data_IF_948417291025
#
_entry.id   IF_948417291025
#
_cell.length_a   1.000
_cell.length_b   1.000
_cell.length_c   1.000
_cell.angle_alpha   90.00
_cell.angle_beta   90.00
_cell.angle_gamma   90.00
#
_symmetry.space_group_name_H-M   'P 1'
#
loop_
_entity.id
_entity.type
_entity.pdbx_description
1 polymer ?
#
# COMPACT_ATOMS: atom_id res chain seq x y z
N UNK A 1 -2.87 22.59 -15.39
CA UNK A 1 -1.42 23.97 -14.81
C UNK A 1 -0.77 23.41 -16.03
N UNK A 2 -0.44 24.06 -17.58
CA UNK A 2 0.55 23.58 -18.64
C UNK A 2 1.66 23.91 -18.38
N UNK A 3 2.65 22.93 -18.29
CA UNK A 3 4.32 23.75 -18.43
C UNK A 3 4.90 23.07 -19.77
N UNK A 4 6.05 23.68 -20.73
CA UNK A 4 6.72 23.48 -21.87
C UNK A 4 8.22 23.56 -21.56
N UNK A 5 8.54 22.13 -21.54
CA UNK A 5 9.84 22.11 -21.38
C UNK A 5 10.66 21.93 -22.63
N UNK A 6 11.94 22.45 -22.98
CA UNK A 6 12.75 22.31 -24.21
C UNK A 6 14.17 22.33 -23.69
N UNK A 7 14.79 21.02 -24.31
CA UNK A 7 16.29 20.88 -24.23
C UNK A 7 17.08 20.54 -25.32
N UNK A 8 18.16 20.47 -25.73
CA UNK A 8 18.70 20.54 -27.41
C UNK A 8 20.40 19.92 -26.74
N UNK A 9 20.89 19.38 -28.01
CA UNK A 9 22.23 18.90 -28.08
C UNK A 9 23.64 20.01 -27.93
N UNK A 10 22.88 21.15 -27.93
CA UNK A 10 23.47 22.59 -27.87
C UNK A 10 22.97 23.12 -26.39
N UNK A 11 22.16 23.21 -25.80
CA UNK A 11 21.56 23.75 -24.28
C UNK A 11 20.95 22.75 -23.37
N UNK A 12 22.21 22.02 -22.58
CA UNK A 12 22.07 20.81 -21.91
C UNK A 12 20.97 21.17 -20.53
N UNK A 13 20.27 22.36 -20.15
CA UNK A 13 19.72 22.60 -19.05
C UNK A 13 18.47 22.49 -19.74
N UNK A 14 16.96 22.45 -18.87
CA UNK A 14 15.64 22.27 -19.27
C UNK A 14 14.68 23.89 -18.96
N UNK A 15 14.37 24.25 -20.27
CA UNK A 15 14.28 25.89 -20.36
C UNK A 15 13.12 25.77 -20.58
N UNK A 16 11.53 26.21 -19.35
CA UNK A 16 10.67 26.70 -19.47
C UNK A 16 10.30 27.67 -20.71
N UNK A 17 9.34 27.15 -21.95
CA UNK A 17 9.29 27.56 -23.11
C UNK A 17 7.29 28.21 -23.03
N UNK A 18 7.03 29.28 -23.59
CA UNK A 18 5.74 29.18 -23.74
C UNK A 18 4.72 28.95 -25.31
N UNK A 19 5.67 28.43 -26.14
CA UNK A 19 5.29 28.30 -27.38
C UNK A 19 5.83 26.50 -27.41
N UNK A 20 5.18 25.52 -28.09
CA UNK A 20 5.54 24.57 -28.92
C UNK A 20 6.74 24.65 -29.70
N UNK A 21 7.26 23.95 -29.65
CA UNK A 21 8.41 23.36 -30.56
C UNK A 21 8.78 22.06 -30.61
N UNK A 22 9.33 21.83 -31.90
CA UNK A 22 9.09 20.16 -32.50
C UNK A 22 10.36 19.52 -31.26
N UNK A 23 10.05 18.77 -30.61
CA UNK A 23 11.26 17.98 -29.36
C UNK A 23 10.86 18.68 -28.23
N UNK A 24 9.73 18.89 -27.83
CA UNK A 24 9.47 19.77 -26.59
C UNK A 24 9.09 18.72 -25.79
N UNK A 25 9.14 18.44 -24.50
CA UNK A 25 8.59 17.46 -23.25
C UNK A 25 7.28 18.77 -22.89
N UNK A 26 5.56 18.37 -22.34
CA UNK A 26 5.01 19.08 -22.30
C UNK A 26 4.19 18.57 -21.01
N UNK A 27 4.08 18.92 -19.92
CA UNK A 27 3.49 18.48 -18.80
C UNK A 27 2.38 19.13 -18.78
N UNK A 28 1.19 18.74 -18.73
CA UNK A 28 -0.22 18.81 -18.06
C UNK A 28 -0.71 18.28 -16.55
N UNK A 29 -0.58 19.45 -15.57
CA UNK A 29 -1.42 18.68 -14.53
C UNK A 29 -2.47 19.22 -14.66
N UNK A 30 -3.51 19.03 -14.19
CA UNK A 30 -5.14 19.38 -14.34
C UNK A 30 -5.12 20.20 -15.02
N UNK A 31 -5.50 20.63 -16.36
CA UNK A 31 -5.87 21.48 -16.67
C UNK A 31 -6.41 21.87 -17.47
N UNK A 32 -6.80 22.94 -17.72
CA UNK A 32 -8.22 24.00 -17.59
C UNK A 32 -8.86 23.18 -18.93
N UNK A 33 -10.20 24.14 -19.25
CA UNK A 33 -10.65 24.12 -20.57
C UNK A 33 -10.41 24.57 -21.43
N UNK A 34 -9.33 25.78 -21.40
CA UNK A 34 -8.95 26.41 -22.12
C UNK A 34 -7.77 26.06 -22.67
N UNK A 35 -6.80 25.35 -21.54
CA UNK A 35 -5.47 24.45 -21.94
C UNK A 35 -5.63 23.29 -22.84
N UNK A 36 -7.03 22.36 -22.81
CA UNK A 36 -7.41 21.33 -23.22
C UNK A 36 -7.59 21.81 -24.70
N UNK A 37 -8.06 22.98 -24.79
CA UNK A 37 -8.78 23.75 -26.41
C UNK A 37 -7.20 24.08 -26.78
N UNK A 38 -5.87 24.08 -26.36
CA UNK A 38 -5.66 24.51 -26.68
C UNK A 38 -4.30 23.30 -27.08
N UNK A 39 -4.19 21.95 -26.61
CA UNK A 39 -3.82 21.04 -26.69
C UNK A 39 -4.14 20.26 -28.31
N UNK A 40 -5.57 20.46 -28.01
CA UNK A 40 -6.79 19.97 -29.16
C UNK A 40 -6.01 20.95 -31.03
N UNK A 41 -6.46 22.26 -30.91
CA UNK A 41 -5.63 22.72 -31.56
C UNK A 41 -4.60 22.80 -32.23
N UNK A 42 -3.74 22.53 -31.10
CA UNK A 42 -2.07 23.26 -31.98
C UNK A 42 -1.59 21.87 -31.88
N UNK A 43 -1.74 20.68 -31.23
CA UNK A 43 -1.07 19.31 -31.28
C UNK A 43 -1.66 18.17 -31.28
N UNK A 44 -3.33 18.59 -32.00
CA UNK A 44 -4.60 17.81 -32.49
C UNK A 44 -4.75 16.31 -31.72
N UNK A 45 -4.64 16.72 -30.36
CA UNK A 45 -4.66 15.34 -29.00
C UNK A 45 -6.03 15.85 -28.87
N UNK A 46 -7.11 14.52 -28.78
CA UNK A 46 -8.18 14.48 -28.60
C UNK A 46 -8.66 14.71 -26.87
N UNK A 47 -9.65 15.25 -26.78
CA UNK A 47 -10.03 15.73 -25.61
C UNK A 47 -10.44 14.59 -24.89
N UNK A 48 -10.99 14.00 -25.25
CA UNK A 48 -11.23 12.24 -24.69
C UNK A 48 -9.89 12.00 -24.20
N UNK A 49 -8.70 12.01 -24.85
CA UNK A 49 -7.58 11.18 -23.87
C UNK A 49 -7.16 11.84 -22.77
N UNK A 50 -7.52 13.44 -22.71
CA UNK A 50 -7.04 14.72 -21.73
C UNK A 50 -8.11 13.98 -20.58
N UNK A 51 -9.55 13.41 -20.81
CA UNK A 51 -10.88 12.99 -19.65
C UNK A 51 -10.45 12.47 -19.41
N UNK A 52 -10.17 10.87 -20.17
CA UNK A 52 -9.10 9.38 -19.38
C UNK A 52 -8.19 10.12 -18.70
N UNK A 53 -7.17 11.08 -19.29
CA UNK A 53 -5.55 10.65 -18.17
C UNK A 53 -6.09 11.51 -16.72
N UNK A 54 -7.53 12.74 -16.77
CA UNK A 54 -8.21 13.24 -15.54
C UNK A 54 -9.28 12.04 -14.67
N UNK A 55 -9.73 10.94 -15.23
CA UNK A 55 -10.46 9.63 -14.30
C UNK A 55 -9.91 9.12 -13.60
N UNK A 56 -9.68 9.19 -12.34
CA UNK A 56 -9.20 8.09 -11.27
C UNK A 56 -8.83 6.52 -11.39
N UNK A 57 -9.76 6.18 -11.97
CA UNK A 57 -10.36 4.55 -12.22
C UNK A 57 -9.20 4.35 -13.70
N UNK A 58 -8.82 5.04 -14.36
CA UNK A 58 -8.53 4.67 -15.91
C UNK A 58 -7.39 3.60 -15.74
N UNK A 59 -7.44 2.73 -16.41
CA UNK A 59 -6.75 1.75 -16.67
C UNK A 59 -5.93 1.60 -17.86
N UNK A 60 -4.13 1.14 -17.87
CA UNK A 60 -3.18 0.64 -17.78
C UNK A 60 -3.78 0.24 -19.33
N UNK A 61 -3.29 0.66 -20.57
CA UNK A 61 -3.81 0.58 -21.78
C UNK A 61 -2.76 1.50 -22.78
N UNK A 62 -2.75 0.74 -23.80
CA UNK A 62 -2.30 1.32 -25.32
C UNK A 62 -3.36 2.17 -26.49
N UNK A 63 -3.10 3.05 -26.71
CA UNK A 63 -4.10 3.68 -27.69
C UNK A 63 -3.75 4.65 -29.04
N UNK A 64 -3.82 4.32 -30.04
CA UNK A 64 -3.41 5.09 -31.27
C UNK A 64 -4.17 5.83 -31.88
N UNK A 65 -4.26 7.24 -32.21
CA UNK A 65 -5.13 7.99 -32.72
C UNK A 65 -4.32 9.29 -33.35
N UNK A 66 -4.58 9.34 -34.57
CA UNK A 66 -4.12 10.76 -35.09
C UNK A 66 -2.71 10.66 -35.40
N UNK A 67 -2.27 9.46 -35.70
CA UNK A 67 -0.69 9.36 -35.66
C UNK A 67 0.17 9.89 -34.45
N UNK A 68 -0.34 9.45 -33.49
CA UNK A 68 -0.09 9.81 -31.47
C UNK A 68 -0.24 8.62 -31.09
N UNK A 69 0.98 7.78 -29.87
CA UNK A 69 0.55 6.92 -29.48
C UNK A 69 0.49 7.45 -27.72
N UNK A 70 -0.48 6.91 -27.22
CA UNK A 70 -1.23 7.16 -25.79
C UNK A 70 -0.74 6.06 -25.22
N UNK A 71 0.27 6.43 -24.17
CA UNK A 71 0.27 5.31 -23.43
C UNK A 71 -0.43 5.26 -21.83
N UNK A 72 -1.57 4.86 -21.40
CA UNK A 72 -2.32 5.12 -20.03
C UNK A 72 -1.37 4.22 -19.66
N UNK A 73 -0.75 4.83 -18.44
CA UNK A 73 -0.21 3.96 -17.28
C UNK A 73 -0.44 4.69 -15.81
N UNK A 74 -0.43 4.10 -15.28
CA UNK A 74 -0.65 4.90 -13.48
C UNK A 74 0.57 4.73 -12.63
N UNK A 75 0.87 5.87 -11.68
CA UNK A 75 2.27 6.61 -10.91
C UNK A 75 1.72 6.64 -9.45
N UNK A 76 2.66 5.97 -8.75
CA UNK A 76 2.55 6.21 -6.90
C UNK A 76 2.37 7.83 -6.99
N UNK A 77 1.32 8.59 -5.96
CA UNK A 77 1.28 9.57 -5.69
C UNK A 77 1.02 9.38 -3.93
N UNK A 78 1.88 10.21 -3.04
CA UNK A 78 1.32 10.00 -1.67
C UNK A 78 0.60 11.65 -1.35
N UNK A 79 -0.80 11.28 -0.44
CA UNK A 79 -1.13 12.66 -0.46
C UNK A 79 -1.02 13.66 0.94
N UNK A 80 -1.37 14.24 1.64
CA UNK A 80 -1.35 15.17 2.37
C UNK A 80 -1.13 14.68 3.35
N UNK A 81 -2.06 13.62 3.56
CA UNK A 81 -2.30 12.79 4.88
C UNK A 81 -0.91 11.63 5.26
N UNK A 82 -0.08 11.33 3.92
CA UNK A 82 0.93 10.54 3.58
C UNK A 82 0.30 9.18 3.19
N UNK A 83 -0.95 9.27 2.64
CA UNK A 83 -1.39 7.72 2.22
C UNK A 83 -0.88 7.83 0.84
N UNK A 84 -0.93 6.21 0.48
CA UNK A 84 -0.25 6.17 -0.88
C UNK A 84 -1.12 5.85 -1.23
N UNK A 85 -1.41 6.48 -3.03
CA UNK A 85 -2.46 5.85 -3.72
C UNK A 85 -2.03 5.55 -5.13
N UNK A 86 -2.49 5.61 -6.09
CA UNK A 86 -2.21 5.69 -7.77
C UNK A 86 -2.79 6.51 -8.50
N UNK A 87 -2.11 7.66 -9.41
CA UNK A 87 -3.22 8.39 -10.15
C UNK A 87 -2.29 7.81 -11.47
N UNK A 88 -4.01 7.73 -12.38
CA UNK A 88 -3.31 7.51 -14.14
C UNK A 88 -2.30 8.69 -14.43
N UNK A 89 -1.65 8.59 -15.39
CA UNK A 89 -1.06 9.31 -15.92
C UNK A 89 -0.40 8.87 -17.41
N UNK A 90 -1.01 9.78 -18.52
CA UNK A 90 -0.65 9.93 -20.16
C UNK A 90 0.15 9.86 -20.60
N UNK A 91 1.00 9.47 -21.45
CA UNK A 91 2.32 9.64 -22.47
C UNK A 91 1.73 9.78 -23.72
N UNK A 92 1.43 10.79 -24.70
CA UNK A 92 1.45 11.02 -25.68
C UNK A 92 2.39 11.57 -26.35
N UNK A 93 2.72 10.24 -27.57
CA UNK A 93 4.39 10.09 -28.08
C UNK A 93 4.17 10.24 -29.84
N UNK A 94 4.33 11.82 -30.04
CA UNK A 94 4.03 12.03 -31.50
C UNK A 94 5.60 11.85 -31.84
N UNK A 95 5.31 12.36 -33.58
CA UNK A 95 6.71 12.65 -34.26
C UNK A 95 7.23 14.16 -33.67
N UNK A 96 6.58 15.09 -33.41
CA UNK A 96 7.18 15.92 -32.92
C UNK A 96 6.98 16.56 -31.51
N UNK A 97 6.48 15.55 -30.54
CA UNK A 97 6.77 16.32 -29.47
C UNK A 97 5.97 15.15 -28.76
N UNK A 98 6.62 15.03 -27.11
CA UNK A 98 6.08 14.07 -25.84
C UNK A 98 5.35 14.94 -24.77
N UNK A 99 4.12 14.87 -24.73
CA UNK A 99 2.99 15.41 -23.50
C UNK A 99 2.73 13.93 -22.55
N UNK A 100 2.73 14.70 -21.33
CA UNK A 100 2.76 14.40 -19.95
C UNK A 100 1.71 14.48 -19.28
N UNK A 101 0.08 13.97 -19.32
CA UNK A 101 -0.98 14.51 -18.63
C UNK A 101 -1.17 13.85 -17.55
N UNK A 102 -1.23 14.32 -16.45
CA UNK A 102 -2.56 13.71 -15.09
C UNK A 102 -2.66 14.49 -14.39
N UNK A 103 -3.53 14.04 -13.32
CA UNK A 103 -4.76 15.19 -12.48
C UNK A 103 -3.79 15.88 -11.28
N UNK A 104 -2.94 14.84 -10.90
CA UNK A 104 -2.17 15.21 -9.45
C UNK A 104 -0.83 15.77 -10.14
N UNK A 105 0.26 16.43 -9.33
CA UNK A 105 1.23 16.63 -9.98
C UNK A 105 2.48 15.58 -9.92
N UNK A 106 3.38 15.12 -10.36
CA UNK A 106 4.27 13.97 -9.92
C UNK A 106 6.06 15.04 -9.83
N UNK A 107 6.00 14.48 -9.02
CA UNK A 107 6.97 14.81 -8.24
C UNK A 107 8.47 14.66 -9.02
N UNK A 108 8.60 13.16 -9.23
CA UNK A 108 9.49 13.05 -10.13
C UNK A 108 9.78 13.27 -11.68
N UNK A 109 9.13 14.07 -12.41
CA UNK A 109 9.19 14.95 -13.16
C UNK A 109 10.04 16.16 -13.04
N UNK A 110 9.82 16.38 -11.89
CA UNK A 110 10.69 17.81 -12.06
C UNK A 110 11.89 17.11 -11.79
N UNK A 111 12.15 16.01 -11.32
CA UNK A 111 13.46 15.61 -10.79
C UNK A 111 14.12 15.73 -12.54
N UNK A 112 13.41 14.79 -13.30
CA UNK A 112 14.07 14.26 -14.76
C UNK A 112 14.12 16.01 -15.26
N UNK A 113 13.45 16.78 -14.57
CA UNK A 113 13.81 18.25 -15.51
C UNK A 113 14.74 18.80 -14.88
N UNK A 114 15.34 17.99 -13.41
CA UNK A 114 16.50 18.54 -13.28
C UNK A 114 17.49 17.98 -13.27
N UNK A 115 17.71 16.33 -13.65
CA UNK A 115 18.55 15.55 -14.38
C UNK A 115 19.50 15.73 -14.76
N UNK A 116 20.78 15.41 -14.83
CA UNK A 116 22.08 16.02 -15.74
C UNK A 116 21.81 14.62 -16.70
N UNK A 117 21.24 14.18 -16.55
CA UNK A 117 21.10 12.68 -17.31
C UNK A 117 20.80 12.99 -18.69
N UNK A 118 21.28 12.13 -20.02
CA UNK A 118 20.86 12.62 -21.04
C UNK A 118 19.32 12.35 -21.08
N UNK A 119 18.40 13.05 -21.21
CA UNK A 119 17.23 13.57 -21.63
C UNK A 119 17.14 13.82 -22.95
N UNK A 120 17.52 13.15 -24.21
CA UNK A 120 17.70 13.13 -24.97
C UNK A 120 16.19 13.81 -25.92
N UNK A 121 15.70 15.00 -25.81
CA UNK A 121 14.42 15.37 -26.44
C UNK A 121 13.95 15.22 -28.11
N UNK A 122 15.67 15.04 -28.90
CA UNK A 122 15.53 14.77 -30.20
C UNK A 122 15.17 13.36 -30.20
N UNK A 123 15.32 12.19 -29.64
CA UNK A 123 14.84 10.99 -29.42
C UNK A 123 13.25 10.46 -28.90
N UNK A 124 12.23 11.05 -29.40
CA UNK A 124 11.22 11.05 -28.60
C UNK A 124 10.50 9.65 -28.37
N UNK A 125 10.63 9.09 -28.72
CA UNK A 125 10.43 7.36 -28.49
C UNK A 125 11.13 7.15 -26.94
N UNK A 126 12.63 7.10 -27.18
CA UNK A 126 13.47 6.92 -25.95
C UNK A 126 13.42 7.61 -24.49
N UNK A 127 12.87 9.58 -24.90
CA UNK A 127 12.49 10.04 -23.19
C UNK A 127 11.15 9.36 -23.29
N UNK A 128 9.94 8.99 -23.68
CA UNK A 128 8.82 8.41 -23.36
C UNK A 128 9.21 6.92 -22.45
N UNK A 129 10.15 6.21 -22.78
CA UNK A 129 10.81 4.75 -22.40
C UNK A 129 11.60 5.52 -21.13
N UNK A 130 12.01 6.84 -21.13
CA UNK A 130 12.85 6.52 -19.59
C UNK A 130 12.16 7.81 -18.68
N UNK A 131 11.21 8.15 -19.24
CA UNK A 131 9.76 8.63 -18.27
C UNK A 131 9.05 7.67 -17.58
N UNK A 132 8.87 6.56 -18.47
CA UNK A 132 8.15 5.33 -18.07
C UNK A 132 9.07 4.19 -17.06
N UNK A 133 10.35 4.47 -17.48
CA UNK A 133 11.22 4.10 -15.90
C UNK A 133 11.33 4.90 -14.75
N UNK A 134 11.27 5.50 -15.16
CA UNK A 134 11.49 6.76 -13.61
C UNK A 134 10.24 6.21 -13.31
N UNK A 135 8.67 6.56 -13.76
CA UNK A 135 7.67 6.14 -12.65
C UNK A 135 8.03 4.82 -12.59
N UNK A 136 8.31 3.40 -12.98
CA UNK A 136 8.53 2.02 -12.53
C UNK A 136 9.45 2.20 -11.38
N UNK A 137 10.30 3.34 -11.24
CA UNK A 137 11.46 3.30 -10.27
C UNK A 137 10.49 3.65 -8.80
N UNK A 138 9.67 4.99 -9.53
CA UNK A 138 8.85 5.61 -7.72
C UNK A 138 8.17 4.67 -7.30
N UNK A 139 7.72 3.06 -7.97
CA UNK A 139 7.01 2.37 -7.49
C UNK A 139 7.62 1.73 -6.18
N UNK A 140 9.24 1.21 -7.41
CA UNK A 140 10.49 0.13 -6.23
C UNK A 140 10.75 1.07 -5.13
N UNK A 141 10.94 2.53 -5.45
CA UNK A 141 11.20 3.20 -4.23
C UNK A 141 9.93 3.06 -2.81
N UNK A 142 8.66 3.20 -3.46
CA UNK A 142 7.30 3.20 -2.45
C UNK A 142 7.72 1.84 -1.84
N UNK A 143 7.64 0.84 -2.95
CA UNK A 143 7.49 -0.48 -2.40
C UNK A 143 8.60 -0.95 -0.99
N UNK A 144 9.84 -0.33 -1.25
CA UNK A 144 11.06 -0.28 -0.25
C UNK A 144 10.92 0.07 0.75
N UNK A 145 10.03 1.22 0.60
CA UNK A 145 9.34 2.19 2.04
C UNK A 145 7.92 1.31 3.06
N UNK A 146 7.49 1.15 2.03
CA UNK A 146 6.36 -0.44 3.02
C UNK A 146 7.20 -1.97 3.29
N UNK A 147 8.14 -1.97 2.67
CA UNK A 147 9.27 -3.71 3.32
C UNK A 147 9.65 -3.10 4.10
N UNK A 148 10.31 -1.83 4.62
CA UNK A 148 11.02 -1.61 5.44
C UNK A 148 9.87 -1.50 6.88
N UNK A 149 8.98 -0.80 6.88
CA UNK A 149 7.82 -0.43 7.95
C UNK A 149 7.28 -2.23 8.10
N UNK A 150 6.53 -2.73 6.79
CA UNK A 150 6.49 -4.40 7.37
C UNK A 150 7.56 -5.43 8.26
N UNK A 151 8.88 -4.84 7.80
CA UNK A 151 9.66 -5.74 8.96
C UNK A 151 10.12 -5.43 10.61
N UNK A 152 9.93 -4.01 10.54
CA UNK A 152 10.22 -2.98 11.95
C UNK A 152 8.77 -3.47 12.51
N UNK A 153 7.56 -3.25 11.95
CA UNK A 153 6.32 -4.12 12.40
C UNK A 153 6.51 -5.34 13.40
N UNK A 154 6.59 -6.23 12.18
CA UNK A 154 7.07 -7.90 12.48
C UNK A 154 8.14 -8.09 13.59
N UNK A 155 9.20 -7.06 13.65
CA UNK A 155 10.10 -7.02 14.96
C UNK A 155 9.97 -6.83 15.90
N UNK A 156 8.98 -5.88 16.08
CA UNK A 156 7.97 -5.43 17.39
C UNK A 156 6.79 -6.51 17.76
N UNK A 157 6.21 -6.67 16.74
CA UNK A 157 5.54 -8.00 17.27
C UNK A 157 5.76 -8.85 17.53
N UNK A 158 7.28 -9.32 17.31
CA UNK A 158 7.70 -10.75 18.37
C UNK A 158 8.33 -10.55 19.93
N UNK A 159 8.34 -8.76 20.34
CA UNK A 159 8.86 -8.85 21.77
C UNK A 159 7.93 -7.96 22.16
N UNK A 160 7.18 -7.42 21.51
CA UNK A 160 6.25 -6.55 22.40
C UNK A 160 4.62 -6.99 22.22
N UNK A 161 3.58 -6.15 22.70
CA UNK A 161 2.35 -6.36 21.98
C UNK A 161 1.89 -5.17 20.81
N UNK A 162 1.63 -5.21 19.88
CA UNK A 162 0.98 -4.71 19.04
C UNK A 162 -0.13 -3.75 19.36
N UNK A 163 -0.35 -2.61 18.74
CA UNK A 163 -1.68 -1.94 19.19
C UNK A 163 -2.23 -2.05 17.96
N UNK A 164 -4.05 -1.54 18.00
CA UNK A 164 -4.82 -1.45 17.06
C UNK A 164 -4.17 -0.68 16.13
N UNK A 165 -3.48 0.56 15.90
CA UNK A 165 -2.92 1.24 15.11
C UNK A 165 -1.96 0.45 14.24
N UNK A 166 -1.17 -0.02 14.52
CA UNK A 166 -0.04 -0.73 14.11
C UNK A 166 -1.18 -1.85 13.21
N UNK A 167 -1.94 -2.38 13.49
CA UNK A 167 -2.70 -3.62 12.98
C UNK A 167 -3.69 -2.42 11.65
N UNK A 168 -3.80 -1.74 11.86
CA UNK A 168 -4.68 -0.53 11.03
C UNK A 168 -3.63 0.05 9.72
N UNK A 169 -2.17 -0.20 10.47
CA UNK A 169 -0.88 0.48 9.21
C UNK A 169 -1.18 -1.05 8.29
N UNK A 170 -0.86 -2.40 9.14
CA UNK A 170 -1.22 -3.17 7.67
C UNK A 170 -2.26 -3.52 6.75
N UNK A 171 -3.50 -3.05 7.30
CA UNK A 171 -4.66 -2.98 6.27
C UNK A 171 -4.11 -2.11 5.16
N UNK A 172 -3.44 -0.65 5.20
CA UNK A 172 -3.02 0.16 4.54
C UNK A 172 -2.26 -0.05 3.22
N UNK A 173 -1.50 -1.09 3.78
CA UNK A 173 -0.07 -1.58 3.32
C UNK A 173 -0.55 -2.56 2.39
N UNK A 174 -1.59 -3.02 2.97
CA UNK A 174 -2.44 -4.40 1.88
C UNK A 174 -3.02 -3.64 1.30
N UNK A 175 -3.72 -2.82 1.12
CA UNK A 175 -4.66 -1.69 0.08
C UNK A 175 -3.53 -1.04 -1.00
N UNK A 176 -2.57 -0.24 -0.18
CA UNK A 176 -1.35 0.12 -1.19
C UNK A 176 -0.75 -1.55 -2.23
N UNK A 177 -0.53 -2.12 -1.65
CA UNK A 177 0.22 -3.32 -2.33
C UNK A 177 -0.74 -4.14 -3.55
N UNK A 178 -2.25 -4.30 -3.24
CA UNK A 178 -3.46 -4.40 -3.82
C UNK A 178 -3.32 -3.35 -4.98
N UNK A 179 -3.45 -2.23 -5.11
CA UNK A 179 -3.25 -1.13 -5.90
C UNK A 179 -2.39 -0.86 -6.75
N UNK A 180 -1.30 -1.25 -5.99
CA UNK A 180 0.07 -1.24 -7.16
C UNK A 180 0.22 -2.13 -8.13
N UNK A 181 -0.64 -3.77 -7.24
CA UNK A 181 -0.73 -4.74 -8.28
C UNK A 181 -2.04 -4.54 -9.81
N UNK A 182 -3.14 -3.90 -9.17
CA UNK A 182 -4.01 -3.47 -10.43
C UNK A 182 -3.54 -2.68 -11.28
N UNK A 183 -2.46 -1.99 -10.81
CA UNK A 183 -1.79 -0.84 -11.61
C UNK A 183 -0.33 -1.64 -12.58
N UNK A 184 -0.05 -2.26 -12.12
CA UNK A 184 1.39 -3.00 -12.58
C UNK A 184 1.41 -4.14 -13.68
N UNK A 185 0.38 -4.71 -13.15
CA UNK A 185 0.06 -6.20 -13.90
C UNK A 185 -0.51 -5.59 -15.33
N UNK A 186 -1.37 -4.81 -16.03
CA UNK A 186 -2.33 -4.24 -17.06
C UNK A 186 -0.80 -3.36 -17.43
N UNK A 187 -0.31 -2.57 -16.85
CA UNK A 187 0.89 -1.73 -17.47
C UNK A 187 2.17 -2.41 -17.90
N UNK A 188 2.07 -3.61 -17.11
CA UNK A 188 3.40 -4.63 -17.55
C UNK A 188 2.61 -5.40 -19.35
N UNK A 189 1.35 -5.51 -19.01
CA UNK A 189 0.98 -6.18 -20.64
C UNK A 189 0.99 -4.86 -21.44
N UNK A 190 0.94 -3.88 -21.12
CA UNK A 190 1.13 -2.91 -21.84
C UNK A 190 2.45 -2.32 -22.48
N UNK A 191 3.53 -2.74 -21.41
CA UNK A 191 4.85 -3.20 -22.14
C UNK A 191 5.25 -4.01 -23.37
N UNK A 192 4.71 -5.43 -23.04
CA UNK A 192 4.80 -6.16 -23.51
C UNK A 192 4.05 -6.16 -25.18
N UNK A 193 3.05 -5.05 -25.05
CA UNK A 193 2.30 -4.86 -26.37
C UNK A 193 3.41 -3.64 -27.24
N UNK A 194 4.06 -3.13 -26.61
CA UNK A 194 5.12 -1.89 -27.12
C UNK A 194 5.91 -2.87 -27.88
N UNK A 195 6.62 -3.63 -26.95
CA UNK A 195 7.89 -4.55 -27.28
C UNK A 195 7.48 -5.41 -28.91
N UNK A 196 6.50 -5.89 -28.76
CA UNK A 196 5.97 -6.56 -30.06
C UNK A 196 5.82 -5.90 -31.26
N UNK A 197 5.48 -4.14 -31.43
CA UNK A 197 5.76 -3.85 -32.19
C UNK A 197 3.90 -2.95 -32.64
N UNK A 198 4.21 -2.75 -33.67
CA UNK A 198 3.07 -1.99 -34.70
C UNK A 198 1.96 -0.38 -34.22
N UNK A 199 2.91 -0.15 -32.95
CA UNK A 199 2.26 0.95 -32.40
C UNK A 199 3.50 2.23 -32.73
N UNK A 200 4.41 2.11 -32.33
CA UNK A 200 5.72 3.21 -32.06
C UNK A 200 6.66 2.36 -33.31
N UNK A 201 7.53 3.15 -33.73
CA UNK A 201 9.13 3.14 -34.25
C UNK A 201 10.29 2.56 -33.36
N UNK A 202 10.52 1.53 -33.34
CA UNK A 202 11.12 0.94 -32.00
C UNK A 202 12.37 0.66 -32.77
N UNK A 203 13.47 1.25 -32.29
CA UNK A 203 15.37 1.27 -32.82
C UNK A 203 15.38 0.06 -31.84
N UNK A 204 16.71 -0.54 -32.42
CA UNK A 204 16.95 -1.78 -31.27
C UNK A 204 17.73 -1.81 -29.68
N UNK A 205 18.15 -0.09 -30.11
CA UNK A 205 18.40 0.15 -28.58
C UNK A 205 16.81 0.23 -27.51
N UNK A 206 16.29 0.99 -27.96
CA UNK A 206 14.79 1.17 -27.59
C UNK A 206 13.90 -0.33 -26.99
N UNK A 207 13.62 -1.51 -27.65
CA UNK A 207 13.72 -2.64 -27.21
C UNK A 207 14.07 -2.92 -25.90
N UNK A 208 15.49 -2.58 -26.09
CA UNK A 208 16.37 -3.38 -24.43
C UNK A 208 15.57 -2.55 -23.39
N UNK A 209 15.25 -0.99 -23.52
CA UNK A 209 14.39 -0.12 -22.35
C UNK A 209 13.11 -0.79 -22.32
N UNK A 210 12.54 -1.36 -23.20
CA UNK A 210 11.18 -1.95 -22.79
C UNK A 210 11.40 -3.30 -22.16
N UNK A 211 12.30 -4.41 -22.35
CA UNK A 211 12.46 -5.09 -22.01
C UNK A 211 12.97 -5.20 -20.64
N UNK A 212 13.83 -3.80 -20.51
CA UNK A 212 14.66 -3.60 -18.78
C UNK A 212 13.20 -3.08 -18.07
N UNK A 213 11.76 -2.38 -18.52
CA UNK A 213 10.71 -1.74 -18.15
C UNK A 213 9.76 -3.41 -17.65
N UNK A 214 9.80 -4.41 -18.62
CA UNK A 214 8.95 -5.19 -18.35
C UNK A 214 9.60 -6.16 -17.09
N UNK A 215 10.69 -6.73 -17.40
CA UNK A 215 11.52 -7.36 -16.20
C UNK A 215 11.25 -6.49 -15.15
N UNK A 216 11.80 -5.10 -14.72
CA UNK A 216 11.42 -4.49 -13.72
C UNK A 216 9.88 -4.06 -13.04
N UNK A 217 9.15 -4.13 -13.85
CA UNK A 217 7.75 -4.08 -13.39
C UNK A 217 7.42 -5.33 -12.98
N UNK A 218 7.98 -6.67 -13.67
CA UNK A 218 7.74 -7.87 -12.98
C UNK A 218 7.75 -8.11 -11.88
N UNK A 219 9.74 -7.76 -11.43
CA UNK A 219 9.85 -7.61 -10.03
C UNK A 219 9.26 -6.51 -9.24
N UNK A 220 8.80 -5.61 -9.65
CA UNK A 220 7.75 -5.00 -8.51
C UNK A 220 6.65 -5.96 -8.12
N UNK A 221 5.77 -6.20 -8.93
CA UNK A 221 4.66 -7.45 -9.02
C UNK A 221 5.05 -8.25 -7.66
N UNK A 222 6.03 -9.27 -8.29
CA UNK A 222 6.23 -10.61 -7.24
C UNK A 222 6.86 -9.59 -5.91
N UNK A 223 7.71 -9.11 -5.90
CA UNK A 223 8.09 -8.31 -5.09
C UNK A 223 6.62 -8.19 -3.62
N UNK A 224 6.11 -7.16 -4.19
CA UNK A 224 4.59 -6.58 -4.14
C UNK A 224 3.78 -7.58 -3.31
N UNK A 225 3.62 -9.18 -4.30
CA UNK A 225 2.79 -10.28 -4.21
C UNK A 225 3.86 -11.19 -2.62
N UNK A 226 4.58 -10.94 -2.78
CA UNK A 226 5.66 -11.65 -1.07
C UNK A 226 5.49 -10.49 0.03
N UNK A 227 5.02 -9.37 -0.27
CA UNK A 227 4.84 -8.19 0.71
C UNK A 227 3.67 -8.39 1.04
N UNK A 228 2.64 -8.64 0.56
CA UNK A 228 1.44 -8.63 0.66
C UNK A 228 0.69 -10.06 1.16
N UNK A 229 1.09 -10.85 1.64
CA UNK A 229 1.57 -12.54 1.65
C UNK A 229 2.28 -11.99 3.10
N UNK A 230 3.13 -11.44 3.40
CA UNK A 230 3.58 -11.25 4.43
C UNK A 230 3.46 -10.27 5.30
N UNK A 231 2.66 -9.35 4.91
CA UNK A 231 1.79 -8.67 5.72
C UNK A 231 0.50 -9.24 6.27
N UNK A 232 -0.33 -10.16 5.25
CA UNK A 232 -1.68 -10.76 6.25
C UNK A 232 -1.10 -11.70 7.31
N UNK A 233 -0.08 -12.77 6.45
CA UNK A 233 0.86 -13.67 7.33
C UNK A 233 0.81 -13.15 9.10
N UNK A 234 1.30 -11.77 9.32
CA UNK A 234 1.93 -11.13 10.37
C UNK A 234 0.40 -10.74 11.33
N UNK A 235 -0.40 -10.25 10.71
CA UNK A 235 -1.99 -10.02 10.68
C UNK A 235 -2.50 -11.08 11.75
N UNK A 236 -2.64 -12.22 10.75
CA UNK A 236 -3.36 -13.30 11.57
C UNK A 236 -2.58 -14.03 12.36
N UNK A 237 -1.08 -14.01 12.34
CA UNK A 237 -0.51 -14.31 13.80
C UNK A 237 -0.75 -13.91 14.76
N UNK A 238 -0.67 -12.28 14.81
CA UNK A 238 -1.07 -11.08 15.99
C UNK A 238 -2.70 -11.31 15.87
N UNK A 239 -3.83 -11.79 15.41
CA UNK A 239 -4.83 -12.23 15.70
C UNK A 239 -5.52 -13.38 16.29
N UNK A 240 -4.13 -14.00 16.34
CA UNK A 240 -3.96 -15.21 16.74
C UNK A 240 -3.41 -15.10 18.80
N UNK A 241 -2.96 -14.16 18.52
CA UNK A 241 -2.15 -14.29 19.78
C UNK A 241 -2.76 -13.34 20.45
N UNK A 242 -3.67 -11.89 20.16
CA UNK A 242 -4.43 -11.40 20.97
C UNK A 242 -6.20 -12.54 21.34
N UNK A 243 -6.30 -13.63 20.56
CA UNK A 243 -7.24 -14.90 21.02
C UNK A 243 -6.54 -15.34 22.14
N UNK A 244 -5.40 -15.95 22.34
CA UNK A 244 -5.03 -16.38 23.40
C UNK A 244 -5.00 -15.54 24.32
N UNK A 245 -4.46 -13.99 24.13
CA UNK A 245 -4.36 -13.50 25.80
C UNK A 245 -5.61 -13.36 26.28
N UNK A 246 -6.63 -12.72 25.36
CA UNK A 246 -8.32 -12.81 25.98
C UNK A 246 -8.54 -14.19 26.40
N UNK A 247 -7.91 -15.32 25.71
CA UNK A 247 -8.24 -16.84 26.64
C UNK A 247 -7.89 -16.91 27.53
N UNK A 248 -6.48 -16.55 27.72
CA UNK A 248 -5.89 -15.97 29.16
C UNK A 248 -6.18 -15.49 29.90
N UNK A 249 -6.94 -14.26 30.12
CA UNK A 249 -7.40 -13.22 31.13
C UNK A 249 -8.56 -13.50 31.26
N UNK A 250 -9.80 -14.08 30.45
CA UNK A 250 -10.85 -15.10 30.88
C UNK A 250 -10.90 -16.48 31.84
N UNK A 251 -9.68 -16.95 31.56
CA UNK A 251 -9.03 -18.02 32.27
C UNK A 251 -9.12 -17.69 33.50
N UNK A 252 -8.37 -16.67 33.74
CA UNK A 252 -7.89 -16.33 34.77
C UNK A 252 -9.49 -15.69 35.92
N UNK A 253 -9.99 -15.09 35.20
CA UNK A 253 -11.23 -14.43 35.59
C UNK A 253 -12.43 -15.42 36.41
N UNK A 254 -12.38 -16.87 35.18
CA UNK A 254 -13.26 -17.81 35.80
C UNK A 254 -12.51 -18.27 36.55
N UNK A 255 -11.25 -18.51 37.04
CA UNK A 255 -11.17 -19.69 38.19
C UNK A 255 -11.16 -18.95 39.39
N UNK A 256 -10.76 -17.35 39.55
CA UNK A 256 -11.09 -16.71 40.77
C UNK A 256 -12.66 -16.87 41.12
N UNK A 257 -13.30 -15.62 40.17
CA UNK A 257 -14.84 -16.36 40.30
C UNK A 257 -14.77 -17.71 40.93
N UNK A 258 -14.67 -18.74 40.70
CA UNK A 258 -14.94 -19.94 40.97
C UNK A 258 -14.37 -20.22 42.51
N UNK A 259 -13.01 -20.18 42.69
CA UNK A 259 -12.02 -20.07 43.53
C UNK A 259 -13.26 -18.62 44.95
N UNK A 260 -13.83 -17.97 44.63
CA UNK A 260 -14.03 -16.84 45.71
C UNK A 260 -15.87 -17.43 45.60
N UNK A 261 -16.64 -18.02 44.65
CA UNK A 261 -17.49 -18.61 45.21
C UNK A 261 -17.51 -19.24 45.74
N UNK A 262 -16.95 -20.38 45.72
CA UNK A 262 -17.08 -21.62 46.60
C UNK A 262 -16.65 -21.21 48.10
N UNK A 263 -15.41 -20.28 48.52
CA UNK A 263 -15.43 -19.81 49.64
C UNK A 263 -16.57 -18.77 50.27
N UNK A 264 -17.64 -17.64 49.65
CA UNK A 264 -18.61 -17.31 49.71
C UNK A 264 -19.39 -18.44 49.94
N UNK A 265 -20.14 -19.16 49.51
CA UNK A 265 -21.22 -19.72 49.56
C UNK A 265 -21.32 -20.88 50.59
N UNK A 266 -20.04 -21.60 51.19
CA UNK A 266 -20.05 -22.13 52.32
C UNK A 266 -20.61 -21.73 53.46
N UNK A 267 -19.81 -20.23 53.65
CA UNK A 267 -20.38 -19.69 54.80
C UNK A 267 -22.11 -19.16 54.69
N UNK A 268 -22.28 -18.75 53.41
CA UNK A 268 -23.43 -17.83 53.39
C UNK A 268 -24.07 -19.04 53.42
N UNK A 269 -24.17 -20.36 53.30
CA UNK A 269 -25.40 -21.80 53.86
C UNK A 269 -25.50 -21.27 55.58
N UNK A 270 -24.19 -21.47 55.99
CA UNK A 270 -24.15 -21.48 57.82
C UNK A 270 -24.75 -19.85 58.56
N UNK A 271 -24.94 -19.41 57.48
CA UNK A 271 -25.39 -17.99 58.05
C UNK A 271 -26.73 -18.14 57.87
N UNK A 272 -27.90 -18.92 56.75
CA UNK A 272 -29.10 -19.48 56.62
C UNK A 272 -29.57 -19.26 58.47
N UNK A 273 -31.21 -18.72 58.76
CA UNK A 273 -32.02 -19.10 59.25
C UNK A 273 -32.14 -20.29 59.72
N UNK A 274 -31.41 -21.57 59.02
CA UNK A 274 -32.50 -23.10 58.98
C UNK A 274 -31.89 -24.03 59.92
N UNK A 275 -32.13 -24.88 60.47
CA UNK A 275 -31.21 -26.13 61.14
C UNK A 275 -30.34 -27.15 60.62
N UNK A 276 -29.41 -26.62 60.37
CA UNK A 276 -28.14 -27.36 60.06
C UNK A 276 -27.11 -27.97 60.93
N UNK A 277 -26.79 -29.38 60.21
CA UNK A 277 -25.92 -29.90 61.34
C UNK A 277 -24.32 -29.14 61.35
N UNK A 278 -24.21 -29.76 62.35
CA UNK A 278 -22.90 -28.95 63.60
C UNK A 278 -23.13 -27.78 64.02
N UNK A 279 -24.81 -27.30 63.66
CA UNK A 279 -24.56 -26.02 64.05
C UNK A 279 -24.44 -25.31 65.84
N UNK A 280 -24.88 -26.32 66.69
CA UNK A 280 -24.74 -26.57 67.69
C UNK A 280 -23.41 -27.35 68.46
N UNK A 281 -22.28 -27.27 67.41
CA UNK A 281 -21.23 -27.84 67.85
C UNK A 281 -20.23 -26.44 67.85
N UNK A 282 -19.45 -26.30 69.02
CA UNK A 282 -18.26 -25.31 69.39
C UNK A 282 -17.30 -24.96 68.59
N UNK A 283 -17.16 -26.26 67.75
CA UNK A 283 -15.72 -26.22 67.12
C UNK A 283 -16.15 -25.93 65.74
N UNK A 284 -17.74 -25.72 65.63
CA UNK A 284 -18.29 -26.25 64.00
C UNK A 284 -17.59 -25.16 63.11
N UNK A 285 -17.23 -23.74 63.76
CA UNK A 285 -16.47 -22.22 62.84
C UNK A 285 -15.25 -23.51 62.26
N UNK A 286 -14.51 -23.62 63.26
CA UNK A 286 -12.85 -24.28 62.79
C UNK A 286 -13.07 -25.45 61.71
N UNK A 287 -13.97 -26.42 61.58
CA UNK A 287 -14.34 -27.53 61.40
C UNK A 287 -14.71 -27.38 59.63
N UNK A 288 -16.03 -26.06 59.45
CA UNK A 288 -16.60 -25.24 58.32
C UNK A 288 -15.40 -24.79 57.66
N UNK A 289 -14.87 -23.69 57.95
CA UNK A 289 -13.52 -22.87 57.97
C UNK A 289 -12.51 -23.73 57.31
N UNK A 290 -11.74 -24.58 57.40
CA UNK A 290 -10.91 -25.51 57.54
C UNK A 290 -10.96 -26.22 56.49
N UNK A 291 -12.36 -27.08 56.37
CA UNK A 291 -13.11 -27.78 55.10
C UNK A 291 -12.91 -26.81 53.91
N UNK A 292 -13.52 -25.26 53.88
CA UNK A 292 -13.74 -24.65 52.60
C UNK A 292 -12.35 -24.06 52.42
N UNK A 293 -11.27 -23.92 53.44
CA UNK A 293 -10.30 -23.20 53.51
C UNK A 293 -9.05 -24.92 52.32
N UNK A 294 -9.16 -25.86 52.79
CA UNK A 294 -8.84 -27.22 51.67
C UNK A 294 -9.54 -27.00 50.44
N UNK A 295 -10.90 -26.81 50.07
CA UNK A 295 -11.40 -27.03 49.07
C UNK A 295 -10.95 -25.91 48.09
N UNK A 296 -10.87 -24.94 49.12
CA UNK A 296 -10.52 -23.21 47.77
C UNK A 296 -8.44 -23.53 47.51
N UNK A 297 -7.99 -24.48 48.57
CA UNK A 297 -6.80 -24.73 47.82
C UNK A 297 -6.46 -25.84 47.04
N UNK A 298 -7.43 -26.71 47.06
CA UNK A 298 -7.59 -27.81 45.93
C UNK A 298 -8.01 -27.38 44.75
N UNK A 299 -9.00 -26.71 44.57
CA UNK A 299 -9.41 -25.75 43.63
C UNK A 299 -7.89 -25.15 43.29
N UNK A 300 -7.44 -24.05 43.27
CA UNK A 300 -5.85 -23.12 43.23
C UNK A 300 -5.14 -24.66 42.76
N UNK A 301 -4.95 -25.56 43.37
CA UNK A 301 -3.61 -26.33 42.68
C UNK A 301 -4.33 -26.92 41.04
N UNK A 302 -5.63 -27.30 41.24
CA UNK A 302 -6.38 -28.03 39.84
C UNK A 302 -5.89 -27.03 38.77
N UNK A 303 -6.50 -25.84 39.29
CA UNK A 303 -6.35 -24.60 38.35
C UNK A 303 -5.06 -24.10 38.08
N UNK A 304 -4.02 -24.05 38.61
CA UNK A 304 -2.85 -23.74 38.68
C UNK A 304 -1.92 -24.61 37.73
N UNK A 305 -2.41 -26.44 37.93
CA UNK A 305 -2.13 -27.22 36.81
C UNK A 305 -2.71 -27.28 35.44
N UNK A 306 -3.82 -26.69 35.94
CA UNK A 306 -4.58 -26.13 34.33
C UNK A 306 -3.99 -24.92 33.52
N UNK A 307 -3.24 -24.36 34.08
CA UNK A 307 -2.33 -23.54 33.54
C UNK A 307 -3.77 -22.13 33.23
N UNK A 308 -4.84 -22.20 34.21
CA UNK A 308 -5.74 -20.78 33.99
C UNK A 308 -5.29 -19.91 34.87
N UNK A 309 -4.54 -20.06 36.22
CA UNK A 309 -4.24 -18.99 37.01
C UNK A 309 -2.42 -18.33 36.81
#
# INVERSE_FOLDING_TARGET
>A
MLKIYYKNLKMPELEERQRFEAGSLIEAVNPSSEEVKRLHNELRIEPRMLDDAMDITEAPRLEVSHDINYVFVRSPIEDEDGMISTTPVMIAISETFVLVASRAKLAWINELANAQEELTTTQKTRMALQILQRSNSEYSRVLQGINRKINELSFRARKESIDNKEIMSFISFEETLNEFMNSLIPQNTVFHKLLEGGSLDLYNEDKGLIEALILGSQEIIDLSKASLKTSMNIRDAYSTVLTNSLNRVIKFFTSLTIILTVAVIVPSFYGMNVKLPLQENPSAFWIIGGATAIISFLLIWVFNKKKWL
#
